data_IF_863014704762
#
_entry.id   IF_863014704762
#
_cell.length_a   1.000
_cell.length_b   1.000
_cell.length_c   1.000
_cell.angle_alpha   90.00
_cell.angle_beta   90.00
_cell.angle_gamma   90.00
#
_symmetry.space_group_name_H-M   'P 1'
#
loop_
_entity.id
_entity.type
_entity.pdbx_description
1 polymer ?
#
# COMPACT_ATOMS: atom_id res chain seq x y z
N UNK A 1 -6.44 -0.32 6.76
CA UNK A 1 -6.06 -1.59 6.81
C UNK A 1 -5.20 -1.76 8.19
N UNK A 2 -5.50 -2.41 9.31
CA UNK A 2 -4.82 -2.82 10.36
C UNK A 2 -4.07 -4.18 10.11
N UNK A 3 -2.97 -4.07 10.78
CA UNK A 3 -1.21 -5.04 10.41
C UNK A 3 -2.35 -6.40 10.60
N UNK A 4 -3.06 -6.76 11.62
CA UNK A 4 -4.13 -8.42 11.66
C UNK A 4 -4.33 -8.66 10.11
N UNK A 5 -5.51 -7.57 9.34
CA UNK A 5 -5.94 -8.08 8.17
C UNK A 5 -4.75 -8.19 7.22
N UNK A 6 -3.75 -7.84 7.43
CA UNK A 6 -2.60 -7.86 6.00
C UNK A 6 -1.60 -9.20 6.41
N UNK A 7 -1.95 -9.60 7.54
CA UNK A 7 -0.86 -11.26 7.97
C UNK A 7 -2.00 -11.88 7.13
N UNK A 8 -3.41 -12.05 7.61
CA UNK A 8 -4.85 -12.91 7.17
C UNK A 8 -4.32 -13.25 5.69
N UNK A 9 -4.13 -12.40 4.74
CA UNK A 9 -4.24 -12.40 3.59
C UNK A 9 -2.67 -13.18 2.64
N UNK A 10 -3.44 -13.69 1.61
CA UNK A 10 -2.43 -14.76 0.31
C UNK A 10 -1.01 -14.14 0.20
N UNK A 11 -0.44 -14.95 -0.36
CA UNK A 11 1.01 -14.59 -1.26
C UNK A 11 0.84 -13.91 -2.25
N UNK A 12 -0.73 -14.37 -3.14
CA UNK A 12 -1.09 -13.64 -4.17
C UNK A 12 -1.73 -12.61 -4.41
N UNK A 13 -2.51 -13.04 -2.87
CA UNK A 13 -3.72 -11.39 -2.47
C UNK A 13 -2.62 -10.46 -2.18
N UNK A 14 -1.81 -10.72 -1.39
CA UNK A 14 -0.58 -9.41 -0.94
C UNK A 14 0.02 -8.92 -2.00
N UNK A 15 0.37 -9.84 -3.24
CA UNK A 15 0.97 -9.01 -4.48
C UNK A 15 -0.37 -8.28 -5.35
N UNK A 16 -1.51 -8.64 -5.54
CA UNK A 16 -2.22 -8.09 -6.12
C UNK A 16 -2.88 -6.67 -5.20
N UNK A 17 -2.88 -7.09 -4.12
CA UNK A 17 -3.19 -5.72 -3.59
C UNK A 17 -1.85 -4.52 -3.29
N UNK A 18 -0.78 -4.93 -3.41
CA UNK A 18 0.19 -3.85 -3.34
C UNK A 18 0.52 -3.54 -5.08
N UNK A 19 -0.05 -4.57 -5.47
CA UNK A 19 -0.27 -3.52 -7.22
C UNK A 19 -1.46 -2.65 -7.22
N UNK A 20 -2.51 -2.66 -6.47
CA UNK A 20 -3.53 -1.78 -7.22
C UNK A 20 -3.30 -0.29 -6.23
N UNK A 21 -2.78 -0.91 -4.90
CA UNK A 21 -2.44 0.19 -4.16
C UNK A 21 -1.02 1.02 -3.99
N UNK A 22 -0.30 0.54 -5.02
CA UNK A 22 0.65 1.48 -6.03
C UNK A 22 0.56 2.19 -7.45
N UNK A 23 -0.90 1.62 -7.86
CA UNK A 23 -1.50 2.76 -8.71
C UNK A 23 -2.35 3.81 -8.13
N UNK A 24 -2.75 3.33 -7.16
CA UNK A 24 -4.01 4.31 -6.57
C UNK A 24 -3.22 5.46 -5.87
N UNK A 25 -1.65 5.35 -5.11
CA UNK A 25 -0.74 5.71 -4.87
C UNK A 25 0.08 7.11 -5.72
N UNK A 26 0.14 6.26 -6.90
CA UNK A 26 0.93 7.26 -7.91
C UNK A 26 -0.36 8.21 -8.64
N UNK A 27 -2.15 7.75 -8.73
CA UNK A 27 -2.85 8.63 -9.35
C UNK A 27 -3.04 9.65 -8.20
N UNK A 28 -3.08 9.58 -7.34
CA UNK A 28 -3.03 10.19 -5.62
C UNK A 28 -1.98 11.33 -5.61
N UNK A 29 -0.69 10.81 -6.38
CA UNK A 29 0.53 12.09 -6.10
C UNK A 29 0.34 12.72 -7.49
N UNK A 30 0.23 11.90 -8.62
CA UNK A 30 -0.18 13.03 -9.60
C UNK A 30 -1.09 14.48 -9.64
N UNK A 31 -2.28 13.41 -8.62
CA UNK A 31 -3.09 14.58 -8.96
C UNK A 31 -3.02 15.66 -8.02
N UNK A 32 -1.88 15.61 -6.91
CA UNK A 32 -1.37 16.51 -5.78
C UNK A 32 -0.81 17.51 -6.68
N UNK A 33 0.00 16.95 -7.48
CA UNK A 33 1.15 17.89 -8.26
C UNK A 33 0.36 18.62 -8.84
N UNK A 34 -0.63 18.29 -9.81
CA UNK A 34 -1.52 19.35 -10.26
C UNK A 34 -2.55 20.28 -9.46
N UNK A 35 -2.76 19.59 -8.87
CA UNK A 35 -3.94 20.62 -7.83
C UNK A 35 -3.50 20.16 -6.52
N UNK A 36 -3.13 20.80 -5.21
CA UNK A 36 -3.41 20.80 -3.96
C UNK A 36 -4.98 19.74 -3.34
N UNK A 37 -4.58 18.63 -2.65
CA UNK A 37 -5.96 17.80 -2.98
C UNK A 37 -6.17 18.24 -1.12
N UNK A 38 -7.12 18.37 -1.31
CA UNK A 38 -8.14 18.46 0.24
C UNK A 38 -7.34 17.84 1.15
N UNK A 39 -6.84 16.79 1.44
CA UNK A 39 -6.29 16.34 2.90
C UNK A 39 -4.97 15.26 1.94
N UNK A 40 -3.98 15.77 2.58
CA UNK A 40 -2.42 15.27 2.20
C UNK A 40 -1.93 13.97 3.03
N UNK A 41 -2.50 14.19 4.01
CA UNK A 41 -2.64 13.15 4.58
C UNK A 41 -2.60 11.82 4.05
N UNK A 42 -3.89 11.38 3.73
CA UNK A 42 -4.33 10.35 2.94
C UNK A 42 -3.23 9.71 1.97
N UNK A 43 -2.22 10.66 0.95
CA UNK A 43 -0.77 10.52 0.63
C UNK A 43 0.61 9.39 1.69
N UNK A 44 0.29 10.11 2.14
CA UNK A 44 1.02 9.80 3.84
C UNK A 44 0.79 8.26 4.21
N UNK A 45 -0.80 7.82 4.50
CA UNK A 45 -1.68 7.01 4.85
C UNK A 45 -1.23 6.02 3.84
N UNK A 46 -1.92 6.20 2.26
CA UNK A 46 -1.14 4.93 1.76
C UNK A 46 0.09 4.13 1.34
N UNK A 47 0.93 5.55 1.32
CA UNK A 47 2.58 5.24 1.69
C UNK A 47 3.07 4.40 2.67
N UNK A 48 2.28 4.70 3.74
CA UNK A 48 2.44 3.33 4.95
C UNK A 48 1.55 1.83 4.89
N UNK A 49 0.65 2.34 3.98
CA UNK A 49 0.17 1.10 3.78
C UNK A 49 0.69 0.15 2.66
N UNK A 50 1.24 0.72 1.80
CA UNK A 50 2.17 -0.15 0.71
C UNK A 50 3.25 -0.46 1.60
N UNK A 51 4.15 0.27 2.57
CA UNK A 51 5.16 -0.26 2.98
C UNK A 51 4.76 -1.52 3.97
N UNK A 52 3.54 -1.18 4.64
CA UNK A 52 3.51 -2.65 5.42
C UNK A 52 2.91 -4.27 4.59
N UNK A 53 2.39 -3.82 3.53
CA UNK A 53 2.11 -4.79 2.56
C UNK A 53 3.44 -5.56 2.19
N UNK A 54 4.57 -4.70 1.79
CA UNK A 54 5.83 -5.01 1.24
C UNK A 54 6.72 -5.67 2.42
N UNK A 55 6.42 -5.40 3.64
CA UNK A 55 6.90 -5.76 4.88
C UNK A 55 6.80 -7.28 4.68
N UNK A 56 5.09 -7.55 4.69
CA UNK A 56 4.44 -8.91 4.87
C UNK A 56 5.23 -9.84 4.12
N UNK A 57 4.87 -9.40 2.94
CA UNK A 57 5.24 -10.24 1.55
C UNK A 57 6.36 -10.79 1.93
N UNK A 58 7.48 -9.64 1.99
CA UNK A 58 9.16 -9.98 2.24
C UNK A 58 9.08 -11.00 3.12
N UNK A 59 8.54 -11.13 4.76
CA UNK A 59 8.49 -12.00 5.34
C UNK A 59 7.66 -12.94 5.51
N UNK A 60 6.86 -13.17 4.48
CA UNK A 60 6.75 -14.68 3.80
C UNK A 60 7.54 -15.54 2.82
N UNK A 61 7.98 -14.50 2.23
CA UNK A 61 8.94 -14.69 1.07
C UNK A 61 10.43 -15.40 1.87
N UNK A 62 10.58 -15.05 2.97
CA UNK A 62 11.66 -15.43 4.03
C UNK A 62 11.04 -16.22 5.06
N UNK A 63 10.41 -16.47 5.04
CA UNK A 63 9.87 -17.62 5.87
C UNK A 63 9.14 -19.42 5.14
N UNK A 64 9.42 -18.91 3.54
CA UNK A 64 9.63 -19.94 3.03
C UNK A 64 10.85 -20.40 2.14
#
# INVERSE_FOLDING_TARGET
>A
MKNSEIKALGLDELKQKLVSEKEAYRKLKFAHEISPIENPMKIRESRKLIARLQTELRAKELAN
#
